data_IF_869985575834
#
_entry.id   IF_869985575834
#
_cell.length_a   1.000
_cell.length_b   1.000
_cell.length_c   1.000
_cell.angle_alpha   90.00
_cell.angle_beta   90.00
_cell.angle_gamma   90.00
#
_symmetry.space_group_name_H-M   'P 1'
#
loop_
_entity.id
_entity.type
_entity.pdbx_description
1 polymer ?
#
# COMPACT_ATOMS: atom_id res chain seq x y z
N UNK A 1 -79.15 23.72 32.10
CA UNK A 1 -80.32 22.48 32.92
C UNK A 1 -79.88 21.00 32.66
N UNK A 2 -78.66 20.88 33.82
CA UNK A 2 -78.35 19.28 34.24
C UNK A 2 -77.30 19.22 34.83
N UNK A 3 -77.53 18.83 36.57
CA UNK A 3 -77.13 18.70 37.44
C UNK A 3 -75.57 18.00 37.52
N UNK A 4 -74.43 18.31 38.11
CA UNK A 4 -73.28 17.84 38.43
C UNK A 4 -73.05 17.13 39.86
N UNK A 5 -73.21 15.92 39.93
CA UNK A 5 -72.85 15.14 41.13
C UNK A 5 -71.48 15.25 41.68
N UNK A 6 -71.32 16.00 43.07
CA UNK A 6 -69.78 15.49 43.60
C UNK A 6 -70.07 14.22 43.99
N UNK A 7 -68.45 13.37 43.31
CA UNK A 7 -67.93 11.99 44.81
C UNK A 7 -67.48 12.61 44.96
N UNK A 8 -66.99 12.37 46.09
CA UNK A 8 -65.69 12.52 47.55
C UNK A 8 -65.06 10.87 47.28
N UNK A 9 -64.02 11.30 47.31
CA UNK A 9 -62.84 9.72 47.23
C UNK A 9 -61.66 10.15 48.63
N UNK A 10 -61.83 9.17 49.15
CA UNK A 10 -61.19 9.19 50.25
C UNK A 10 -59.85 8.92 50.16
N UNK A 11 -58.67 9.63 50.76
CA UNK A 11 -57.20 9.70 51.15
C UNK A 11 -57.04 8.30 51.79
N UNK A 12 -56.26 7.34 51.32
CA UNK A 12 -55.93 6.06 52.30
C UNK A 12 -54.58 6.63 51.60
N UNK A 13 -53.59 7.06 53.00
CA UNK A 13 -51.70 7.22 53.33
C UNK A 13 -51.44 6.34 53.08
N UNK A 14 -50.56 5.91 51.83
CA UNK A 14 -49.47 5.10 51.40
C UNK A 14 -47.98 5.50 52.29
N UNK A 15 -47.59 4.77 53.43
CA UNK A 15 -46.19 4.78 53.74
C UNK A 15 -45.69 4.17 52.87
N UNK A 16 -44.50 4.82 52.05
CA UNK A 16 -43.34 4.50 51.11
C UNK A 16 -41.98 4.03 52.38
N UNK A 17 -41.38 3.12 52.18
CA UNK A 17 -40.29 2.70 53.40
C UNK A 17 -39.16 3.40 52.45
N UNK A 18 -38.29 4.29 53.28
CA UNK A 18 -36.80 4.71 52.57
C UNK A 18 -35.71 3.87 52.46
N UNK A 19 -35.63 2.87 51.63
CA UNK A 19 -34.95 2.48 50.90
C UNK A 19 -33.77 3.65 50.75
N UNK A 20 -32.60 3.38 51.65
CA UNK A 20 -31.19 4.37 50.98
C UNK A 20 -30.43 2.91 50.33
N UNK A 21 -30.09 3.49 49.14
CA UNK A 21 -29.35 2.80 48.22
C UNK A 21 -27.88 3.48 48.05
N UNK A 22 -27.12 2.60 49.07
CA UNK A 22 -25.93 2.57 48.29
C UNK A 22 -25.45 2.64 47.32
N UNK A 23 -25.14 3.72 46.52
CA UNK A 23 -23.96 3.90 45.29
C UNK A 23 -22.80 3.39 45.79
N UNK A 24 -22.30 2.47 45.34
CA UNK A 24 -21.08 1.61 45.40
C UNK A 24 -20.56 2.72 44.33
N UNK A 25 -19.31 3.44 44.47
CA UNK A 25 -18.12 4.26 43.35
C UNK A 25 -17.44 3.11 43.11
N UNK A 26 -18.04 2.08 41.97
CA UNK A 26 -16.82 1.29 41.55
C UNK A 26 -16.04 2.38 40.62
N UNK A 27 -14.55 2.01 41.29
CA UNK A 27 -13.40 2.36 40.53
C UNK A 27 -13.57 1.37 39.49
N UNK A 28 -13.57 1.72 38.98
CA UNK A 28 -13.19 0.95 36.87
C UNK A 28 -11.47 1.11 37.06
N UNK A 29 -10.89 -0.02 37.22
CA UNK A 29 -9.82 0.06 37.12
C UNK A 29 -9.79 -0.48 35.31
N UNK A 30 -9.09 0.78 35.12
CA UNK A 30 -9.08 0.70 33.39
C UNK A 30 -7.65 -0.05 33.56
N UNK A 31 -8.25 -1.94 33.02
CA UNK A 31 -7.04 -2.35 32.87
C UNK A 31 -6.56 -1.92 31.57
N UNK A 32 -4.99 -1.50 30.83
CA UNK A 32 -4.49 -1.46 30.58
C UNK A 32 -4.84 -2.18 29.45
N UNK A 33 -4.94 -1.58 28.23
CA UNK A 33 -5.65 -2.75 27.27
C UNK A 33 -3.80 -3.47 26.85
N UNK A 34 -4.05 -5.26 26.98
CA UNK A 34 -2.52 -5.36 26.47
C UNK A 34 -2.69 -4.83 25.15
N UNK A 35 -1.15 -4.89 24.90
CA UNK A 35 -0.39 -4.67 23.56
C UNK A 35 -0.53 -5.94 22.85
N UNK A 36 -1.43 -5.55 21.23
CA UNK A 36 -1.60 -7.17 20.77
C UNK A 36 -0.28 -7.05 19.87
N UNK A 37 0.65 -6.20 19.59
CA UNK A 37 2.06 -6.20 19.03
C UNK A 37 3.14 -5.98 19.56
N UNK A 38 4.22 -6.10 19.57
CA UNK A 38 5.25 -5.86 19.37
C UNK A 38 5.72 -4.80 18.34
N UNK A 39 6.47 -3.92 18.36
CA UNK A 39 7.18 -3.11 17.47
C UNK A 39 8.69 -3.42 17.57
N UNK A 40 9.47 -3.44 16.30
CA UNK A 40 11.14 -3.45 16.26
C UNK A 40 11.14 -2.54 15.35
N UNK A 41 11.78 -1.20 15.41
CA UNK A 41 12.50 -0.57 14.50
C UNK A 41 13.58 -1.26 13.59
N UNK A 42 14.01 -1.10 12.28
CA UNK A 42 14.76 -1.86 11.15
C UNK A 42 15.81 -1.13 11.28
N UNK A 43 16.88 -1.77 10.90
CA UNK A 43 18.19 -0.94 10.88
C UNK A 43 18.34 0.02 9.84
N UNK A 44 18.80 1.33 9.33
CA UNK A 44 19.04 1.82 8.33
C UNK A 44 20.52 1.92 8.05
N UNK A 45 20.26 2.42 6.63
CA UNK A 45 21.65 2.65 5.58
C UNK A 45 22.70 3.92 6.52
N UNK A 46 22.12 4.44 7.17
CA UNK A 46 22.95 5.61 8.06
C UNK A 46 21.55 7.00 7.81
N UNK A 47 20.60 7.08 6.91
CA UNK A 47 19.78 8.05 6.75
C UNK A 47 18.99 7.70 7.72
N UNK A 48 17.32 9.12 7.82
CA UNK A 48 16.30 9.53 8.97
C UNK A 48 15.43 8.74 7.93
N UNK A 49 14.98 8.08 6.85
CA UNK A 49 14.09 7.40 5.89
C UNK A 49 14.44 6.20 5.22
N UNK A 50 13.67 5.64 5.94
CA UNK A 50 13.94 3.92 5.54
C UNK A 50 11.81 3.31 5.78
N UNK A 51 11.58 2.67 4.88
CA UNK A 51 10.26 2.17 4.52
C UNK A 51 10.52 0.69 4.88
N UNK A 52 9.80 -0.37 5.35
CA UNK A 52 9.53 -1.52 4.57
C UNK A 52 8.41 -2.27 4.00
N UNK A 53 8.53 -1.90 2.55
CA UNK A 53 7.46 -2.03 1.95
C UNK A 53 6.36 -3.58 1.65
N UNK A 54 7.74 -4.62 1.94
CA UNK A 54 7.22 -5.87 1.50
C UNK A 54 7.37 -6.61 2.89
N UNK A 55 6.65 -7.47 3.34
CA UNK A 55 7.20 -8.60 4.12
C UNK A 55 6.82 -10.25 3.70
N UNK A 56 7.39 -11.70 3.29
CA UNK A 56 7.07 -12.92 3.09
C UNK A 56 7.08 -13.38 4.41
N UNK A 57 6.37 -14.83 4.12
CA UNK A 57 6.27 -15.94 4.81
C UNK A 57 7.31 -16.23 5.66
N UNK A 58 8.91 -15.68 4.87
CA UNK A 58 10.09 -16.11 5.71
C UNK A 58 10.42 -14.72 6.64
N UNK A 59 9.70 -14.15 6.98
CA UNK A 59 10.25 -12.84 7.65
C UNK A 59 11.20 -11.86 7.14
N UNK A 60 10.72 -12.31 5.41
CA UNK A 60 12.07 -11.19 4.89
C UNK A 60 11.63 -9.96 4.37
N UNK A 61 12.19 -9.18 4.82
CA UNK A 61 11.07 -7.43 4.16
C UNK A 61 12.15 -6.69 3.90
N UNK A 62 11.55 -5.93 2.77
CA UNK A 62 12.10 -5.42 1.42
C UNK A 62 11.70 -3.99 1.46
N UNK A 63 12.31 -2.94 1.22
CA UNK A 63 11.93 -1.67 0.78
C UNK A 63 12.85 -0.53 0.35
N UNK A 64 13.25 0.11 1.17
CA UNK A 64 14.07 1.09 1.09
C UNK A 64 14.76 1.89 2.12
N UNK A 65 16.30 1.83 1.96
CA UNK A 65 16.81 3.12 3.24
C UNK A 65 17.15 4.50 2.40
N UNK A 66 17.28 5.05 2.73
CA UNK A 66 18.64 6.27 2.81
C UNK A 66 19.55 6.60 2.98
N UNK A 67 20.38 6.52 2.07
CA UNK A 67 22.06 6.75 3.18
C UNK A 67 22.33 8.71 3.68
N UNK A 68 23.24 8.45 4.09
CA UNK A 68 23.79 9.30 4.98
C UNK A 68 23.53 10.68 4.26
N UNK A 69 22.96 11.76 4.64
CA UNK A 69 22.22 13.40 4.02
C UNK A 69 21.38 13.03 3.66
N UNK A 70 20.58 11.97 3.54
CA UNK A 70 18.81 11.78 2.69
C UNK A 70 19.10 11.82 1.32
N UNK A 71 20.38 12.22 0.00
CA UNK A 71 20.55 13.02 -0.94
C UNK A 71 20.26 11.76 -1.87
N UNK A 72 20.43 10.28 -1.29
CA UNK A 72 20.56 9.04 -2.11
C UNK A 72 19.60 8.07 -1.11
N UNK A 73 18.92 7.06 -1.54
CA UNK A 73 18.31 6.15 -1.39
C UNK A 73 18.55 4.63 -2.13
N UNK A 74 18.67 3.65 -1.46
CA UNK A 74 18.65 2.31 -1.87
C UNK A 74 18.23 1.45 -1.46
N UNK A 75 17.64 0.44 -2.65
CA UNK A 75 16.88 -0.85 -2.34
C UNK A 75 17.50 -1.76 -0.78
N UNK A 76 16.52 -1.92 -0.18
CA UNK A 76 16.90 -2.76 1.39
C UNK A 76 16.35 -3.93 1.37
N UNK A 77 17.02 -5.14 2.16
CA UNK A 77 16.85 -6.44 2.39
C UNK A 77 16.50 -6.28 3.93
N UNK A 78 15.44 -6.21 5.12
CA UNK A 78 16.03 -6.83 6.29
C UNK A 78 16.15 -8.40 6.58
N UNK A 79 16.55 -9.27 6.59
CA UNK A 79 16.63 -10.79 7.15
C UNK A 79 17.71 -11.29 8.17
N UNK A 80 16.84 -11.84 9.46
CA UNK A 80 17.53 -12.00 10.91
C UNK A 80 17.59 -10.82 11.75
N UNK A 81 17.22 -9.60 11.27
CA UNK A 81 17.67 -8.97 12.08
C UNK A 81 18.73 -7.81 11.05
N UNK A 82 19.38 -8.70 10.18
CA UNK A 82 20.92 -7.86 9.60
C UNK A 82 19.89 -7.08 8.24
N UNK A 83 20.43 -5.38 8.34
CA UNK A 83 20.46 -4.65 6.86
C UNK A 83 21.24 -5.37 5.66
N UNK A 84 21.06 -5.83 4.52
CA UNK A 84 21.68 -5.51 3.11
C UNK A 84 20.92 -5.02 1.91
N UNK A 85 21.86 -3.86 1.37
CA UNK A 85 22.35 -2.70 0.54
C UNK A 85 21.70 -3.41 -0.53
N UNK A 86 21.11 -3.77 -1.46
CA UNK A 86 20.45 -4.04 -2.58
C UNK A 86 21.83 -3.77 -3.49
N UNK A 87 22.24 -2.34 -3.43
CA UNK A 87 22.85 -1.28 -4.26
C UNK A 87 22.17 -0.89 -5.43
N UNK A 88 22.66 -0.27 -6.39
CA UNK A 88 22.19 0.08 -7.35
C UNK A 88 22.41 -0.58 -9.51
N UNK A 89 21.52 0.00 -10.88
CA UNK A 89 21.87 -0.03 -11.67
C UNK A 89 23.43 0.74 -12.21
N UNK A 90 24.29 1.30 -11.07
CA UNK A 90 25.21 2.51 -11.59
C UNK A 90 24.58 4.01 -10.92
N UNK A 91 23.35 3.78 -11.29
CA UNK A 91 22.42 5.61 -10.62
C UNK A 91 22.74 6.28 -9.08
N UNK A 92 22.10 6.76 -8.72
CA UNK A 92 22.01 7.40 -7.22
C UNK A 92 20.97 6.61 -6.75
N UNK A 93 20.19 6.07 -7.14
CA UNK A 93 18.69 5.49 -6.11
C UNK A 93 18.72 4.17 -7.15
N UNK A 94 18.10 3.70 -6.10
CA UNK A 94 17.07 1.90 -6.18
C UNK A 94 16.41 2.17 -4.98
N UNK A 95 14.99 1.49 -5.25
CA UNK A 95 13.78 0.89 -4.03
C UNK A 95 13.16 -0.11 -4.66
N UNK A 96 13.04 -0.83 -3.43
CA UNK A 96 11.90 -1.50 -3.68
C UNK A 96 10.22 -0.49 -2.69
N UNK A 97 9.17 -0.32 -3.91
CA UNK A 97 8.50 0.24 -3.29
C UNK A 97 6.82 -0.92 -3.44
N UNK A 98 6.57 -1.86 -4.02
CA UNK A 98 5.22 -2.53 -3.99
C UNK A 98 5.66 -4.02 -3.23
N UNK A 99 4.83 -4.39 -2.96
CA UNK A 99 4.76 -5.48 -1.95
C UNK A 99 5.20 -6.62 -2.77
N UNK A 100 6.34 -7.82 -2.38
CA UNK A 100 7.56 -8.70 -3.45
C UNK A 100 7.19 -9.91 -2.70
N UNK A 101 6.29 -10.59 -2.61
CA UNK A 101 5.86 -11.52 -1.15
C UNK A 101 6.66 -13.10 -1.97
N UNK A 102 7.03 -13.58 -3.15
CA UNK A 102 7.90 -14.19 -3.22
C UNK A 102 8.62 -14.81 -1.40
N UNK A 103 8.61 -15.91 -1.53
CA UNK A 103 9.39 -16.78 -0.82
C UNK A 103 10.35 -17.51 -1.29
N UNK A 104 10.86 -16.98 -2.82
CA UNK A 104 11.20 -17.95 -4.00
C UNK A 104 13.06 -17.11 -3.00
N UNK A 105 12.96 -15.89 -2.70
CA UNK A 105 14.10 -14.96 -2.19
C UNK A 105 14.11 -13.83 -3.47
N UNK A 106 13.37 -13.81 -4.56
CA UNK A 106 13.51 -12.93 -5.57
C UNK A 106 13.21 -11.41 -4.99
N UNK A 107 13.90 -10.65 -5.20
CA UNK A 107 13.48 -9.41 -5.07
C UNK A 107 13.11 -8.44 -6.22
N UNK A 108 12.20 -7.50 -6.48
CA UNK A 108 12.27 -6.87 -7.44
C UNK A 108 12.09 -5.74 -7.43
N UNK A 109 11.94 -4.70 -8.48
CA UNK A 109 12.38 -3.00 -7.36
C UNK A 109 12.75 -2.03 -8.87
N UNK A 110 12.86 -1.37 -8.74
CA UNK A 110 13.63 0.10 -9.69
C UNK A 110 14.50 0.41 -8.67
N UNK A 111 15.41 0.62 -10.46
CA UNK A 111 16.99 1.63 -10.41
C UNK A 111 17.40 2.12 -11.40
N UNK A 112 17.79 3.10 -10.77
CA UNK A 112 18.60 4.20 -11.73
C UNK A 112 19.63 3.66 -12.33
N UNK A 113 19.99 3.93 -13.93
CA UNK A 113 20.89 3.45 -14.46
C UNK A 113 21.95 4.57 -14.00
N UNK A 114 23.61 4.40 -14.75
CA UNK A 114 24.56 5.64 -14.93
C UNK A 114 24.34 6.65 -16.40
N UNK A 115 23.09 5.72 -16.84
CA UNK A 115 22.85 6.51 -18.32
C UNK A 115 21.78 7.65 -18.19
N UNK A 116 21.88 8.89 -18.75
CA UNK A 116 21.19 10.16 -18.68
C UNK A 116 19.66 9.59 -18.87
N UNK A 117 18.53 9.93 -19.15
CA UNK A 117 17.59 10.01 -19.86
C UNK A 117 17.79 11.01 -21.28
N UNK A 118 17.52 9.98 -22.46
CA UNK A 118 17.64 10.76 -23.09
C UNK A 118 16.39 12.28 -23.79
N UNK A 119 15.20 11.63 -23.12
CA UNK A 119 13.89 12.48 -23.46
C UNK A 119 13.93 13.20 -22.24
N UNK A 120 14.45 13.10 -21.05
CA UNK A 120 14.08 13.45 -19.77
C UNK A 120 13.15 13.08 -19.01
N UNK A 121 12.57 12.75 -19.02
CA UNK A 121 11.10 11.89 -18.76
C UNK A 121 11.30 11.73 -17.18
N UNK A 122 10.70 12.61 -16.23
CA UNK A 122 10.55 12.43 -14.97
C UNK A 122 10.48 10.56 -14.61
N UNK A 123 9.28 10.28 -15.29
CA UNK A 123 8.97 8.76 -14.97
C UNK A 123 8.04 8.50 -13.61
N UNK A 124 6.86 8.36 -13.32
CA UNK A 124 6.86 8.01 -11.64
C UNK A 124 8.07 7.75 -10.93
N UNK A 125 9.56 7.51 -11.17
CA UNK A 125 10.37 7.39 -10.17
C UNK A 125 10.46 8.99 -9.29
N UNK A 126 10.53 9.44 -9.59
CA UNK A 126 10.56 11.33 -9.26
C UNK A 126 9.86 11.15 -7.94
N UNK A 127 8.25 10.16 -7.35
CA UNK A 127 7.93 10.07 -6.50
C UNK A 127 8.57 9.07 -5.77
N UNK A 128 9.20 8.33 -6.20
CA UNK A 128 10.27 7.05 -5.04
C UNK A 128 11.64 7.78 -4.41
N UNK A 129 12.16 8.56 -5.18
CA UNK A 129 13.13 9.11 -4.95
C UNK A 129 13.61 10.24 -4.09
N UNK A 130 14.94 10.61 -3.70
CA UNK A 130 15.07 11.67 -2.58
C UNK A 130 15.41 13.09 -3.93
N UNK A 131 14.39 14.23 -3.36
CA UNK A 131 14.43 15.31 -4.12
C UNK A 131 15.18 15.58 -5.36
N UNK A 132 15.90 16.20 -5.46
CA UNK A 132 17.04 16.51 -6.92
C UNK A 132 17.88 15.23 -7.15
N UNK A 133 17.78 13.91 -6.59
CA UNK A 133 18.29 12.82 -7.62
C UNK A 133 17.36 12.54 -8.11
N UNK A 134 16.51 12.17 -7.71
CA UNK A 134 15.22 11.54 -8.43
C UNK A 134 15.00 11.35 -10.33
N UNK A 135 15.23 12.36 -10.94
CA UNK A 135 15.02 12.37 -11.98
C UNK A 135 16.18 12.58 -12.77
N UNK A 136 16.59 12.85 -14.45
CA UNK A 136 17.47 12.58 -14.75
C UNK A 136 18.52 11.37 -15.55
N UNK A 137 17.90 10.43 -14.56
CA UNK A 137 18.82 9.02 -15.17
C UNK A 137 17.55 7.48 -16.11
N UNK A 138 18.01 7.21 -16.39
CA UNK A 138 17.23 6.03 -17.05
C UNK A 138 16.88 5.47 -15.81
N UNK A 139 15.84 5.10 -15.83
CA UNK A 139 15.36 4.03 -14.50
C UNK A 139 14.99 2.28 -15.02
N UNK A 140 15.47 1.51 -14.70
CA UNK A 140 14.83 0.17 -15.12
C UNK A 140 14.08 -0.62 -13.85
N UNK A 141 13.81 -1.56 -14.53
CA UNK A 141 13.00 -2.67 -13.48
C UNK A 141 14.28 -3.52 -12.92
N UNK A 142 14.37 -4.13 -12.04
CA UNK A 142 15.63 -5.25 -11.75
C UNK A 142 14.72 -6.34 -10.68
N UNK A 143 15.76 -7.16 -10.75
CA UNK A 143 15.80 -8.67 -10.30
C UNK A 143 16.87 -8.72 -9.45
N UNK A 144 16.45 -8.64 -8.21
CA UNK A 144 17.64 -9.57 -7.03
C UNK A 144 17.61 -10.59 -6.81
N UNK A 145 18.57 -11.13 -6.96
CA UNK A 145 18.53 -12.96 -6.36
C UNK A 145 20.16 -13.45 -5.68
N UNK A 146 20.19 -14.10 -4.81
CA UNK A 146 21.41 -14.07 -4.36
C UNK A 146 22.61 -13.57 -4.17
N UNK A 147 22.27 -12.53 -3.80
CA UNK A 147 23.64 -11.45 -4.14
C UNK A 147 23.95 -10.54 -5.17
N UNK A 148 22.92 -10.93 -6.45
CA UNK A 148 23.12 -10.35 -7.34
C UNK A 148 22.01 -9.40 -7.99
N UNK A 149 22.22 -8.26 -8.36
CA UNK A 149 21.13 -7.49 -9.20
C UNK A 149 21.49 -7.31 -10.63
N UNK A 150 19.87 -7.64 -11.68
CA UNK A 150 20.36 -7.56 -12.81
C UNK A 150 19.34 -6.65 -13.18
N UNK A 151 19.54 -5.96 -14.46
CA UNK A 151 18.33 -4.79 -15.00
C UNK A 151 17.43 -6.08 -15.77
N UNK A 152 16.10 -5.36 -16.22
CA UNK A 152 15.12 -6.15 -16.69
C UNK A 152 15.19 -5.03 -17.82
N UNK A 153 14.61 -5.69 -19.09
CA UNK A 153 14.74 -5.46 -20.31
C UNK A 153 12.97 -4.60 -20.34
N UNK A 154 13.38 -3.35 -21.39
CA UNK A 154 11.82 -2.76 -21.77
C UNK A 154 11.09 -3.44 -23.07
N UNK A 155 10.23 -2.75 -23.23
CA UNK A 155 9.63 -2.82 -24.49
C UNK A 155 10.16 -1.67 -25.90
N UNK A 156 11.32 -1.33 -25.51
CA UNK A 156 12.16 -0.89 -26.61
C UNK A 156 11.95 1.24 -26.13
N UNK A 157 11.40 1.21 -25.30
CA UNK A 157 11.48 2.66 -24.92
C UNK A 157 12.75 2.64 -23.53
N UNK A 158 12.92 3.90 -22.60
CA UNK A 158 13.85 4.09 -22.12
C UNK A 158 13.85 3.34 -20.52
N UNK A 159 12.41 3.70 -19.82
CA UNK A 159 12.22 3.28 -19.05
C UNK A 159 11.42 1.95 -18.36
N UNK A 160 11.64 1.55 -17.48
CA UNK A 160 10.93 -0.06 -16.92
C UNK A 160 10.90 0.07 -15.16
N UNK A 161 9.76 -0.67 -14.65
CA UNK A 161 9.71 -0.90 -13.62
C UNK A 161 9.25 -2.12 -13.03
N UNK A 162 10.04 -2.78 -11.86
CA UNK A 162 9.43 -4.36 -11.60
C UNK A 162 8.23 -4.08 -10.10
N UNK A 163 7.11 -4.44 -9.97
CA UNK A 163 6.51 -4.34 -8.88
C UNK A 163 6.25 -5.07 -7.88
N UNK A 164 6.21 -6.57 -8.91
CA UNK A 164 5.97 -7.86 -8.20
C UNK A 164 6.66 -9.39 -8.35
N UNK A 165 6.73 -10.08 -7.83
CA UNK A 165 7.22 -11.26 -8.00
C UNK A 165 6.62 -12.38 -7.28
N UNK A 166 6.11 -13.76 -7.97
CA UNK A 166 5.58 -14.77 -7.49
C UNK A 166 6.83 -15.67 -6.70
N UNK A 167 6.37 -17.20 -6.38
CA UNK A 167 7.06 -18.06 -6.20
C UNK A 167 7.48 -18.94 -7.40
N UNK A 168 6.99 -18.64 -7.88
CA UNK A 168 6.89 -19.56 -9.80
C UNK A 168 8.11 -18.98 -10.50
N UNK A 169 9.22 -17.86 -10.08
CA UNK A 169 9.71 -17.03 -10.39
C UNK A 169 9.35 -16.02 -11.52
N UNK A 170 7.96 -15.81 -11.63
CA UNK A 170 7.36 -14.82 -13.13
C UNK A 170 7.71 -13.20 -12.01
N UNK A 171 8.07 -12.31 -12.65
CA UNK A 171 7.63 -10.97 -12.33
C UNK A 171 7.30 -9.90 -13.11
N UNK A 172 6.56 -8.78 -12.54
CA UNK A 172 5.31 -8.28 -13.13
C UNK A 172 6.19 -6.68 -12.85
N UNK A 173 5.51 -5.63 -13.73
CA UNK A 173 5.74 -4.40 -13.91
C UNK A 173 5.14 -3.55 -14.95
N UNK A 174 6.16 -2.23 -14.97
CA UNK A 174 5.36 -1.99 -16.56
C UNK A 174 6.68 -1.76 -17.41
N UNK A 175 6.78 -0.79 -18.45
CA UNK A 175 7.94 -0.94 -19.10
C UNK A 175 7.30 0.15 -20.27
N UNK A 176 7.93 0.87 -20.64
CA UNK A 176 7.73 1.87 -22.07
C UNK A 176 8.15 0.80 -23.29
N UNK A 177 7.78 1.46 -24.44
CA UNK A 177 7.77 1.07 -25.50
C UNK A 177 8.48 1.89 -26.40
N UNK A 178 8.48 2.04 -27.29
CA UNK A 178 9.47 3.48 -28.41
C UNK A 178 8.41 4.21 -29.08
N UNK A 179 6.95 4.09 -28.63
CA UNK A 179 6.11 4.89 -29.05
C UNK A 179 5.25 6.09 -28.51
N UNK A 180 5.46 7.35 -29.18
CA UNK A 180 5.26 8.69 -28.59
C UNK A 180 3.78 8.71 -28.40
N UNK A 181 2.50 8.47 -27.15
CA UNK A 181 2.01 8.42 -27.26
C UNK A 181 1.29 10.10 -26.53
N UNK A 182 0.24 10.36 -27.28
CA UNK A 182 -0.58 11.54 -27.87
C UNK A 182 -0.83 11.90 -26.04
N UNK A 183 -1.59 10.57 -25.33
CA UNK A 183 -2.06 11.17 -24.49
C UNK A 183 -1.39 11.28 -22.91
N UNK A 184 -0.05 11.25 -23.56
CA UNK A 184 1.09 11.55 -21.69
C UNK A 184 1.19 13.10 -22.30
N UNK A 185 1.38 13.66 -20.67
CA UNK A 185 1.36 15.12 -20.38
C UNK A 185 3.27 15.10 -19.76
N UNK A 186 3.85 15.98 -20.56
CA UNK A 186 4.60 15.95 -19.80
C UNK A 186 5.48 16.54 -18.62
N UNK A 187 6.57 15.49 -17.89
CA UNK A 187 7.88 15.14 -18.85
C UNK A 187 7.22 13.71 -19.54
N UNK A 188 6.68 13.42 -19.45
CA UNK A 188 6.33 11.55 -20.07
C UNK A 188 5.99 11.94 -21.38
N UNK A 189 6.37 11.26 -22.02
CA UNK A 189 6.29 11.10 -23.39
C UNK A 189 6.35 10.05 -24.22
N UNK A 190 6.91 8.57 -23.99
CA UNK A 190 6.53 7.34 -24.47
C UNK A 190 5.50 6.82 -23.41
N UNK A 191 4.90 5.52 -24.25
CA UNK A 191 3.77 4.56 -23.81
C UNK A 191 4.49 4.08 -22.83
N UNK A 192 3.79 3.18 -22.07
CA UNK A 192 4.52 2.41 -21.08
C UNK A 192 2.84 1.17 -20.78
N UNK A 193 3.62 0.19 -20.89
CA UNK A 193 2.32 -0.65 -21.03
C UNK A 193 2.73 -2.09 -19.47
N UNK A 194 2.14 -2.57 -19.09
CA UNK A 194 2.11 -3.50 -17.77
C UNK A 194 2.36 -5.07 -18.27
N UNK A 195 3.54 -5.50 -18.28
CA UNK A 195 4.22 -6.43 -18.21
C UNK A 195 4.64 -7.96 -17.66
N UNK A 196 4.86 -8.87 -17.92
CA UNK A 196 5.53 -10.02 -17.47
C UNK A 196 6.87 -10.20 -17.61
N UNK A 197 7.83 -10.00 -17.25
CA UNK A 197 8.83 -10.75 -17.23
C UNK A 197 9.27 -12.17 -17.31
N UNK A 198 9.57 -13.08 -18.13
CA UNK A 198 10.00 -14.33 -17.94
C UNK A 198 11.29 -14.84 -17.53
N UNK A 199 11.29 -16.06 -17.19
CA UNK A 199 12.77 -17.19 -16.72
C UNK A 199 13.60 -16.54 -17.48
N UNK A 200 13.93 -16.15 -18.74
CA UNK A 200 14.98 -15.66 -19.32
C UNK A 200 14.96 -14.02 -19.25
N UNK A 201 16.33 -14.01 -18.98
CA UNK A 201 16.81 -12.47 -19.04
C UNK A 201 16.51 -11.37 -19.57
N UNK A 202 15.93 -11.94 -21.05
CA UNK A 202 15.23 -10.77 -22.17
C UNK A 202 13.89 -10.81 -21.94
N UNK A 203 13.26 -11.82 -21.73
CA UNK A 203 11.83 -12.40 -22.14
C UNK A 203 10.63 -11.16 -21.04
N UNK A 204 10.48 -10.72 -21.99
CA UNK A 204 9.24 -9.54 -21.50
C UNK A 204 7.90 -9.73 -22.43
N UNK A 205 6.60 -9.72 -21.90
CA UNK A 205 6.14 -9.57 -22.97
C UNK A 205 4.71 -8.80 -21.97
N UNK A 206 4.07 -7.50 -23.19
CA UNK A 206 3.16 -6.85 -22.54
C UNK A 206 1.17 -7.43 -22.28
N UNK A 207 0.90 -7.14 -21.09
CA UNK A 207 -0.33 -7.62 -21.11
C UNK A 207 -1.62 -6.57 -21.43
N UNK A 208 -2.33 -7.03 -21.79
CA UNK A 208 -3.56 -6.53 -23.03
C UNK A 208 -4.18 -5.28 -21.79
N UNK A 209 -4.57 -4.08 -22.28
CA UNK A 209 -5.16 -3.11 -22.11
C UNK A 209 -6.61 -2.82 -21.91
N UNK A 210 -7.77 -2.97 -21.14
CA UNK A 210 -8.96 -2.43 -21.53
C UNK A 210 -9.27 -1.56 -22.67
N UNK A 211 -10.52 -1.78 -23.10
CA UNK A 211 -10.97 -1.17 -24.17
C UNK A 211 -10.49 0.18 -24.66
N UNK A 212 -9.47 0.67 -25.48
CA UNK A 212 -10.02 2.32 -25.40
C UNK A 212 -8.35 2.92 -24.72
N UNK A 213 -8.31 1.99 -23.44
CA UNK A 213 -6.64 2.74 -22.96
C UNK A 213 -5.65 2.31 -23.61
N UNK A 214 -4.05 3.32 -23.31
CA UNK A 214 -3.25 3.65 -24.45
C UNK A 214 -1.96 3.06 -23.45
N UNK A 215 -1.81 3.57 -21.92
CA UNK A 215 -0.91 3.06 -21.41
C UNK A 215 -1.71 1.79 -19.81
N UNK A 216 -0.58 1.62 -18.64
CA UNK A 216 -1.22 0.78 -17.78
C UNK A 216 0.38 -0.08 -17.27
N UNK A 217 -0.11 -0.25 -16.12
CA UNK A 217 1.08 -0.91 -15.22
C UNK A 217 0.45 -2.10 -14.20
N UNK A 218 1.23 -3.28 -14.22
CA UNK A 218 1.23 -4.16 -12.87
C UNK A 218 1.55 -4.01 -11.96
N UNK A 219 0.81 -4.52 -10.68
CA UNK A 219 0.87 -3.84 -9.64
C UNK A 219 1.37 -5.17 -8.56
N UNK A 220 1.03 -6.25 -9.11
CA UNK A 220 0.99 -7.22 -7.81
C UNK A 220 0.98 -8.80 -8.83
N UNK A 221 1.05 -9.88 -8.42
CA UNK A 221 1.02 -11.03 -8.99
C UNK A 221 1.06 -12.20 -8.09
N UNK A 222 0.24 -13.01 -7.62
CA UNK A 222 -0.13 -14.20 -6.91
C UNK A 222 0.55 -15.14 -7.84
N UNK A 223 0.59 -16.45 -6.99
CA UNK A 223 1.16 -17.75 -7.42
C UNK A 223 0.42 -18.66 -8.40
N UNK A 224 -0.94 -18.51 -8.50
CA UNK A 224 -1.41 -18.72 -9.18
C UNK A 224 -1.43 -18.08 -10.58
N UNK A 225 -0.85 -17.05 -10.66
CA UNK A 225 -0.62 -15.93 -12.22
C UNK A 225 -1.43 -15.29 -12.26
N UNK A 226 -2.24 -15.00 -11.36
CA UNK A 226 -2.93 -13.92 -11.59
C UNK A 226 -2.50 -12.75 -10.89
N UNK A 227 -2.60 -11.83 -12.11
CA UNK A 227 -1.91 -10.36 -12.50
C UNK A 227 -2.90 -8.97 -11.37
N UNK A 228 -3.25 -7.95 -11.12
CA UNK A 228 -3.59 -6.64 -10.92
C UNK A 228 -2.52 -6.08 -11.19
N UNK A 229 -3.33 -4.71 -11.62
CA UNK A 229 -2.98 -3.12 -11.77
C UNK A 229 -4.03 -2.35 -12.54
N UNK A 230 -3.06 -1.53 -13.47
CA UNK A 230 -4.09 -0.51 -13.91
C UNK A 230 -4.14 -0.30 -15.36
N UNK A 231 -5.01 0.28 -15.96
CA UNK A 231 -5.20 0.47 -17.53
C UNK A 231 -5.90 1.76 -17.58
N UNK A 232 -5.43 2.48 -18.36
CA UNK A 232 -5.97 3.85 -18.77
C UNK A 232 -5.09 4.40 -19.68
N UNK A 233 -4.98 5.83 -19.74
CA UNK A 233 -4.02 6.71 -20.29
C UNK A 233 -2.66 6.63 -20.04
N UNK A 234 -1.71 7.66 -20.78
CA UNK A 234 -0.17 7.65 -20.13
C UNK A 234 -0.57 8.93 -19.19
N UNK A 235 -1.28 9.71 -19.28
CA UNK A 235 -1.36 11.15 -18.38
C UNK A 235 0.10 11.65 -18.27
N UNK A 236 0.46 11.71 -16.57
CA UNK A 236 1.73 12.16 -15.69
C UNK A 236 2.20 10.78 -15.55
N UNK A 237 1.93 9.41 -15.58
CA UNK A 237 2.66 8.31 -15.32
C UNK A 237 2.42 8.08 -13.74
N UNK A 238 1.43 8.61 -12.97
CA UNK A 238 1.79 8.63 -11.78
C UNK A 238 -0.15 8.43 -11.22
N UNK A 239 -0.88 7.64 -11.68
CA UNK A 239 -1.76 6.83 -11.29
C UNK A 239 -2.87 7.84 -11.59
N UNK A 240 -3.19 8.74 -11.48
CA UNK A 240 -4.71 9.28 -11.85
C UNK A 240 -5.53 8.86 -13.20
N UNK A 241 -5.13 9.52 -14.15
CA UNK A 241 -5.78 8.96 -15.40
C UNK A 241 -5.00 7.97 -16.04
N UNK A 242 -3.90 7.25 -15.56
CA UNK A 242 -3.58 6.00 -15.56
C UNK A 242 -4.19 5.25 -15.25
N UNK A 243 -4.31 4.79 -14.21
CA UNK A 243 -5.65 4.25 -13.16
C UNK A 243 -6.89 4.44 -13.23
N UNK A 244 -7.25 4.63 -14.45
CA UNK A 244 -8.68 5.03 -14.72
C UNK A 244 -9.48 3.46 -14.46
N UNK A 245 -9.14 2.16 -14.75
CA UNK A 245 -9.49 1.34 -14.66
C UNK A 245 -8.95 0.33 -13.42
N UNK A 246 -8.51 -0.33 -12.57
CA UNK A 246 -8.64 -1.16 -12.03
C UNK A 246 -8.80 -2.54 -12.16
N UNK A 247 -7.56 -3.18 -12.57
CA UNK A 247 -7.62 -4.60 -13.96
C UNK A 247 -7.44 -6.00 -12.97
N UNK A 248 -8.03 -6.78 -13.17
CA UNK A 248 -7.35 -8.43 -13.70
C UNK A 248 -6.65 -8.62 -14.48
N UNK A 249 -5.58 -9.64 -14.85
CA UNK A 249 -5.06 -10.32 -15.65
C UNK A 249 -5.03 -11.73 -15.52
N UNK A 250 -6.04 -13.03 -16.11
CA UNK A 250 -5.96 -14.19 -15.60
C UNK A 250 -5.73 -15.19 -16.64
N UNK A 251 -4.57 -15.36 -17.22
CA UNK A 251 -4.53 -16.49 -18.55
C UNK A 251 -5.06 -15.89 -19.62
N UNK A 252 -4.29 -14.65 -20.03
CA UNK A 252 -4.31 -13.91 -21.08
C UNK A 252 -5.74 -12.69 -21.14
N UNK A 253 -7.15 -13.31 -20.25
CA UNK A 253 -7.82 -12.01 -20.06
C UNK A 253 -7.82 -11.02 -18.93
N UNK A 254 -7.95 -9.66 -19.33
CA UNK A 254 -8.46 -8.23 -18.94
C UNK A 254 -9.83 -8.69 -17.80
N UNK A 255 -10.27 -8.10 -16.72
CA UNK A 255 -11.34 -8.23 -16.16
C UNK A 255 -11.04 -7.04 -15.54
N UNK A 256 -12.31 -5.87 -15.77
CA UNK A 256 -12.10 -4.73 -14.95
C UNK A 256 -13.05 -5.15 -13.02
N UNK A 257 -12.47 -4.47 -12.59
CA UNK A 257 -12.77 -4.98 -10.89
C UNK A 257 -13.32 -3.94 -10.45
N UNK A 258 -14.42 -3.29 -11.71
CA UNK A 258 -14.63 -1.70 -11.11
C UNK A 258 -14.03 -0.65 -10.46
N UNK A 259 -15.37 0.06 -9.79
CA UNK A 259 -14.86 1.78 -9.22
C UNK A 259 -15.24 1.80 -8.19
N UNK A 260 -15.07 2.63 -7.42
CA UNK A 260 -15.46 3.25 -5.92
C UNK A 260 -16.41 4.63 -6.13
N UNK A 261 -16.96 5.03 -7.50
CA UNK A 261 -17.64 5.91 -7.98
C UNK A 261 -17.10 6.89 -9.09
N UNK A 262 -15.78 6.65 -8.91
CA UNK A 262 -15.14 7.40 -10.28
C UNK A 262 -14.04 6.58 -11.25
N UNK A 263 -14.34 6.43 -12.15
CA UNK A 263 -12.75 5.94 -12.62
C UNK A 263 -11.45 6.80 -13.18
N UNK A 264 -11.12 6.85 -11.67
CA UNK A 264 -9.75 7.89 -11.49
C UNK A 264 -8.96 7.03 -10.14
N UNK A 265 -7.89 7.04 -10.09
CA UNK A 265 -7.31 6.48 -9.12
C UNK A 265 -7.48 4.97 -8.38
N UNK A 266 -7.79 4.25 -9.66
CA UNK A 266 -8.40 2.79 -9.13
C UNK A 266 -7.38 2.08 -9.24
N UNK A 267 -6.36 1.87 -8.21
CA UNK A 267 -5.17 1.14 -7.89
C UNK A 267 -5.30 0.12 -7.03
N UNK A 268 -5.37 -1.33 -7.60
CA UNK A 268 -4.77 -2.57 -6.72
C UNK A 268 -3.63 -2.50 -6.76
N UNK A 269 -3.29 -2.59 -4.97
CA UNK A 269 -1.71 -2.86 -4.84
C UNK A 269 -1.36 -3.97 -4.09
N UNK A 270 -2.37 -4.95 -3.83
CA UNK A 270 -2.02 -6.30 -3.63
C UNK A 270 -3.13 -7.39 -3.93
N UNK A 271 -2.99 -8.65 -4.35
CA UNK A 271 -3.38 -9.80 -4.13
C UNK A 271 -3.14 -11.16 -3.49
N UNK A 272 -4.08 -12.09 -2.89
CA UNK A 272 -3.19 -12.68 -1.85
C UNK A 272 -3.80 -13.91 -2.60
N UNK A 273 -3.80 -15.46 -2.16
CA UNK A 273 -4.03 -16.78 -3.28
C UNK A 273 -5.14 -17.18 -3.80
N UNK A 274 -6.09 -16.50 -2.69
CA UNK A 274 -7.31 -16.42 -3.17
C UNK A 274 -8.44 -15.64 -4.53
N UNK A 275 -7.07 -14.57 -4.78
CA UNK A 275 -7.71 -13.70 -5.96
C UNK A 275 -8.22 -12.27 -5.08
N UNK A 276 -8.73 -12.35 -3.99
CA UNK A 276 -8.83 -11.26 -3.22
C UNK A 276 -7.86 -10.24 -3.20
N UNK A 277 -8.15 -8.78 -3.67
CA UNK A 277 -7.50 -7.91 -4.56
C UNK A 277 -7.76 -6.63 -3.10
N UNK A 278 -6.53 -5.92 -2.88
CA UNK A 278 -6.78 -4.61 -1.80
C UNK A 278 -6.14 -3.81 -3.04
N UNK A 279 -7.02 -2.03 -2.64
CA UNK A 279 -5.96 -0.95 -3.38
C UNK A 279 -6.73 0.02 -2.58
N UNK A 280 -6.77 1.10 -3.42
CA UNK A 280 -7.62 2.35 -3.10
C UNK A 280 -8.05 2.77 -4.68
N UNK A 281 -8.88 3.41 -4.41
CA UNK A 281 -9.58 4.45 -5.59
C UNK A 281 -10.68 5.50 -5.08
N UNK A 282 -10.49 6.44 -6.21
CA UNK A 282 -11.37 7.95 -6.07
C UNK A 282 -12.70 7.55 -5.59
N UNK A 283 -13.17 8.19 -4.79
CA UNK A 283 -15.03 8.08 -4.40
C UNK A 283 -15.54 8.73 -5.75
N UNK A 284 -15.04 10.05 -5.89
CA UNK A 284 -15.83 11.05 -6.96
C UNK A 284 -14.86 11.59 -8.06
N UNK A 285 -15.73 12.15 -9.22
CA UNK A 285 -14.98 12.41 -10.31
C UNK A 285 -14.02 13.77 -10.47
N UNK A 286 -14.45 14.69 -8.85
CA UNK A 286 -14.08 15.44 -8.11
C UNK A 286 -12.67 15.60 -8.10
N UNK A 287 -12.39 14.41 -7.79
CA UNK A 287 -10.76 14.21 -6.57
C UNK A 287 -10.02 14.30 -7.80
N UNK A 288 -9.47 14.91 -8.36
CA UNK A 288 -8.25 14.70 -9.33
C UNK A 288 -7.09 15.06 -8.91
N UNK A 289 -6.61 15.19 -8.02
CA UNK A 289 -5.25 15.63 -6.85
C UNK A 289 -5.00 14.34 -6.17
N UNK A 290 -6.12 13.29 -6.18
CA UNK A 290 -6.73 11.99 -4.90
C UNK A 290 -6.14 12.17 -4.06
N UNK A 291 -6.68 13.57 -3.05
CA UNK A 291 -7.15 13.85 -1.65
C UNK A 291 -7.76 13.00 -0.54
N UNK A 292 -8.43 12.34 -1.12
CA UNK A 292 -9.82 11.62 -0.42
C UNK A 292 -9.98 10.48 -1.08
N UNK A 293 -8.70 9.56 -1.60
CA UNK A 293 -8.95 8.36 -1.75
C UNK A 293 -9.66 7.80 -0.75
N UNK A 294 -10.27 6.55 -0.96
CA UNK A 294 -10.71 5.25 -0.32
C UNK A 294 -10.19 3.98 -0.47
N UNK A 295 -10.02 3.15 0.94
CA UNK A 295 -8.92 2.19 0.27
C UNK A 295 -10.28 0.64 0.24
N UNK A 296 -9.89 0.37 -0.57
CA UNK A 296 -10.97 -1.14 -1.25
C UNK A 296 -10.61 -2.65 -0.95
N UNK A 297 -11.36 -3.74 -0.79
CA UNK A 297 -11.13 -5.15 -1.05
C UNK A 297 -12.52 -5.51 -2.25
N UNK A 298 -11.27 -5.89 -3.09
CA UNK A 298 -12.44 -6.42 -4.38
C UNK A 298 -12.53 -8.41 -3.47
N UNK A 299 -13.60 -8.60 -4.28
CA UNK A 299 -13.47 -10.11 -4.03
C UNK A 299 -14.32 -10.52 -5.24
N UNK A 300 -14.25 -11.80 -5.89
CA UNK A 300 -15.04 -12.38 -7.32
C UNK A 300 -16.59 -12.49 -6.68
N UNK A 301 -17.09 -12.93 -5.29
CA UNK A 301 -18.34 -12.72 -5.18
C UNK A 301 -18.91 -11.36 -4.85
N UNK A 302 -18.26 -10.08 -4.18
CA UNK A 302 -18.76 -9.21 -4.08
C UNK A 302 -18.17 -7.53 -4.84
N UNK A 303 -17.75 -8.16 -5.75
CA UNK A 303 -16.92 -6.54 -6.66
C UNK A 303 -16.14 -5.79 -5.45
N UNK A 304 -15.80 -4.75 -6.01
CA UNK A 304 -15.29 -3.87 -5.09
C UNK A 304 -15.67 -3.44 -4.25
N UNK A 305 -15.77 -3.55 -3.03
CA UNK A 305 -16.20 -2.73 -1.42
C UNK A 305 -15.45 -1.74 -0.54
N UNK A 306 -15.41 -0.65 -0.63
CA UNK A 306 -15.17 0.18 0.57
C UNK A 306 -14.79 -0.02 1.88
N UNK A 307 -13.57 -0.09 2.13
CA UNK A 307 -13.27 -0.28 3.56
C UNK A 307 -13.13 0.61 4.92
N UNK A 308 -13.79 2.01 4.13
CA UNK A 308 -13.63 3.56 4.97
C UNK A 308 -12.26 3.07 5.41
N UNK A 309 -12.81 4.28 6.86
CA UNK A 309 -11.50 4.97 7.36
C UNK A 309 -11.52 4.94 8.91
N UNK A 310 -10.29 5.31 9.57
CA UNK A 310 -10.03 5.52 10.82
C UNK A 310 -10.98 6.55 11.29
N UNK A 311 -11.44 7.06 12.48
CA UNK A 311 -12.43 8.17 13.20
C UNK A 311 -12.02 9.32 13.42
N UNK A 312 -12.32 9.92 12.31
CA UNK A 312 -11.91 11.70 12.02
C UNK A 312 -10.79 11.81 10.78
N UNK A 313 -10.74 10.58 10.16
CA UNK A 313 -10.08 10.86 8.92
C UNK A 313 -10.74 10.54 7.62
N UNK A 314 -10.20 11.15 6.44
CA UNK A 314 -10.91 11.42 5.03
C UNK A 314 -10.31 10.77 3.73
N UNK A 315 -9.28 10.24 3.98
CA UNK A 315 -8.33 9.36 2.77
C UNK A 315 -7.88 7.99 3.77
N UNK A 316 -7.78 7.09 2.85
CA UNK A 316 -7.55 5.96 3.38
C UNK A 316 -6.99 4.68 1.73
N UNK A 317 -6.02 4.44 1.83
CA UNK A 317 -5.01 3.35 1.34
C UNK A 317 -5.08 2.04 1.89
N UNK A 318 -5.40 1.02 1.10
CA UNK A 318 -4.94 -0.64 1.55
C UNK A 318 -3.53 -0.78 0.93
N UNK A 319 -2.32 -1.70 1.32
CA UNK A 319 -1.54 -1.87 0.37
C UNK A 319 -1.87 -3.30 0.66
N UNK A 320 -1.50 -4.36 1.95
CA UNK A 320 -1.22 -5.81 1.89
C UNK A 320 -2.39 -6.34 2.34
N UNK A 321 -2.50 -7.70 2.15
CA UNK A 321 -3.30 -8.70 2.27
C UNK A 321 -2.96 -9.89 2.87
N UNK A 322 -3.50 -11.15 3.74
CA UNK A 322 -2.95 -11.85 3.50
C UNK A 322 -4.20 -12.93 3.71
N UNK A 323 -4.33 -14.38 3.61
CA UNK A 323 -4.89 -15.32 3.23
C UNK A 323 -6.10 -15.39 4.05
N UNK A 324 -5.70 -14.63 5.60
CA UNK A 324 -6.93 -14.38 6.35
C UNK A 324 -8.06 -13.34 6.46
N UNK A 325 -7.79 -12.71 5.03
CA UNK A 325 -8.08 -11.41 4.79
C UNK A 325 -7.88 -9.82 5.83
N UNK A 326 -7.09 -10.09 6.07
CA UNK A 326 -6.73 -9.02 7.11
C UNK A 326 -5.68 -8.59 6.41
N UNK A 327 -6.27 -6.95 6.12
CA UNK A 327 -5.57 -5.89 5.13
C UNK A 327 -4.98 -4.87 5.85
N UNK A 328 -4.03 -4.28 5.79
CA UNK A 328 -3.17 -3.40 6.14
C UNK A 328 -3.05 -2.01 5.62
N UNK A 329 -3.25 -1.14 6.18
CA UNK A 329 -2.71 0.28 4.99
C UNK A 329 -2.41 1.52 5.94
N UNK A 330 -2.75 2.65 5.58
CA UNK A 330 -2.83 4.06 5.88
C UNK A 330 -4.82 4.73 5.79
N UNK A 331 -4.54 5.36 6.78
CA UNK A 331 -5.79 6.23 7.05
C UNK A 331 -4.89 7.46 7.69
N UNK A 332 -5.68 8.92 6.57
CA UNK A 332 -5.36 9.80 7.03
C UNK A 332 -6.41 11.09 7.33
N UNK A 333 -6.33 12.05 8.45
CA UNK A 333 -7.07 13.23 8.35
C UNK A 333 -6.85 14.29 7.14
N UNK A 334 -7.56 15.41 7.41
CA UNK A 334 -8.05 16.48 5.95
C UNK A 334 -7.06 17.07 6.47
N UNK A 335 -5.55 17.04 7.47
CA UNK A 335 -3.98 18.06 7.61
C UNK A 335 -3.17 16.98 7.03
N UNK A 336 -3.59 15.89 6.44
CA UNK A 336 -2.56 14.54 6.08
C UNK A 336 -1.37 13.81 6.81
N UNK A 337 -1.73 14.06 8.12
CA UNK A 337 -1.74 13.62 9.19
C UNK A 337 -2.10 11.64 9.00
N UNK A 338 -1.13 10.49 8.73
CA UNK A 338 -1.22 9.28 8.46
C UNK A 338 -1.09 8.66 9.81
N UNK A 339 -1.86 7.66 9.75
CA UNK A 339 -2.07 6.34 10.90
C UNK A 339 -2.36 4.89 10.12
N UNK A 340 -1.21 4.27 10.70
CA UNK A 340 -1.39 2.77 9.75
C UNK A 340 -2.93 2.10 10.77
N UNK A 341 -3.54 0.96 9.33
CA UNK A 341 -4.29 0.61 10.06
C UNK A 341 -4.51 -1.01 9.87
N UNK A 342 -5.36 -2.02 10.60
CA UNK A 342 -5.20 -2.92 10.55
C UNK A 342 -6.76 -3.42 10.07
N UNK A 343 -7.20 -4.13 9.13
CA UNK A 343 -8.93 -4.12 8.96
C UNK A 343 -9.27 -5.84 9.03
N UNK A 344 -10.10 -5.87 9.39
CA UNK A 344 -10.35 -7.46 9.57
C UNK A 344 -11.84 -7.59 9.89
N UNK A 345 -12.98 -8.65 9.45
CA UNK A 345 -13.90 -8.65 9.53
C UNK A 345 -14.71 -7.37 9.61
N UNK A 346 -15.21 -6.55 8.79
CA UNK A 346 -15.65 -5.70 8.59
C UNK A 346 -15.14 -4.05 9.42
N UNK A 347 -13.80 -4.60 10.34
CA UNK A 347 -13.33 -3.58 11.30
C UNK A 347 -12.31 -2.91 11.00
N UNK A 348 -12.08 -1.58 10.93
CA UNK A 348 -11.05 -1.08 10.79
C UNK A 348 -10.38 -0.53 11.99
N UNK A 349 -9.08 -0.77 12.49
CA UNK A 349 -8.21 -0.41 13.73
C UNK A 349 -7.41 0.25 13.62
N UNK A 350 -6.80 1.24 14.36
CA UNK A 350 -5.73 1.84 14.22
C UNK A 350 -4.40 1.17 14.82
N UNK A 351 -3.81 0.88 14.48
CA UNK A 351 -2.36 -0.07 14.49
C UNK A 351 -1.64 0.45 15.61
N UNK A 352 -1.64 1.72 15.85
CA UNK A 352 -1.30 2.76 17.48
C UNK A 352 -1.73 1.84 18.50
N UNK A 353 -3.21 1.94 18.45
CA UNK A 353 -3.95 1.57 19.43
C UNK A 353 -3.34 -0.19 19.97
N UNK A 354 -3.15 -1.05 19.54
CA UNK A 354 -2.49 -2.40 19.26
C UNK A 354 -1.20 -2.20 20.15
N UNK A 355 -0.14 -1.06 19.34
CA UNK A 355 1.44 -0.84 20.02
C UNK A 355 1.54 -0.94 21.54
N UNK A 356 2.69 -1.48 22.33
CA UNK A 356 3.32 -1.40 23.51
C UNK A 356 3.00 0.41 23.72
N UNK A 357 2.84 1.00 25.07
CA UNK A 357 2.72 2.53 25.38
C UNK A 357 4.16 2.70 25.11
N UNK A 358 5.09 2.02 25.61
CA UNK A 358 6.59 2.18 25.42
C UNK A 358 7.23 2.41 24.01
N UNK A 359 6.41 1.87 22.94
CA UNK A 359 6.75 2.79 21.64
C UNK A 359 5.87 4.03 21.23
N UNK A 360 7.46 4.89 21.46
CA UNK A 360 6.66 6.01 21.31
C UNK A 360 6.51 7.12 19.53
N UNK A 361 6.90 6.39 18.78
CA UNK A 361 6.88 6.35 17.55
C UNK A 361 5.41 6.75 17.07
N UNK A 362 4.66 7.14 15.99
CA UNK A 362 3.37 7.16 15.29
C UNK A 362 3.92 5.77 14.26
N UNK A 363 2.89 4.77 14.58
CA UNK A 363 3.20 4.16 12.80
C UNK A 363 2.20 4.52 11.77
N UNK A 364 3.00 5.11 11.07
CA UNK A 364 2.39 6.31 9.90
C UNK A 364 1.65 5.23 8.97
N UNK A 365 2.44 4.05 8.43
CA UNK A 365 2.08 3.61 7.70
C UNK A 365 1.95 1.93 7.71
N UNK A 366 1.00 1.20 7.60
CA UNK A 366 1.47 -0.21 7.33
C UNK A 366 1.79 -1.04 6.04
N UNK A 367 2.72 -1.46 5.10
CA UNK A 367 2.92 -1.77 3.58
C UNK A 367 2.33 -3.31 2.99
N UNK A 368 2.45 -3.72 4.55
CA UNK A 368 2.51 -5.39 3.76
C UNK A 368 1.95 -6.32 5.26
N UNK A 369 1.43 -7.77 5.07
CA UNK A 369 1.04 -8.80 6.87
C UNK A 369 1.82 -9.59 5.58
N UNK A 370 2.04 -10.98 6.34
CA UNK A 370 2.21 -11.77 5.91
C UNK A 370 1.20 -13.13 6.74
N UNK A 371 1.41 -14.53 6.72
CA UNK A 371 0.35 -15.05 6.74
C UNK A 371 0.14 -15.56 8.28
N UNK A 372 1.61 -15.25 8.97
CA UNK A 372 1.95 -14.90 10.80
C UNK A 372 1.21 -13.60 11.26
N UNK A 373 0.53 -12.83 10.54
CA UNK A 373 -0.18 -11.27 10.83
C UNK A 373 1.32 -10.35 11.28
N UNK A 374 2.09 -10.69 10.88
CA UNK A 374 3.39 -9.88 11.00
C UNK A 374 3.55 -8.70 10.09
N UNK A 375 3.79 -7.46 10.28
CA UNK A 375 2.90 -6.12 9.50
C UNK A 375 4.18 -5.64 9.10
N UNK A 376 4.60 -5.52 8.21
CA UNK A 376 5.36 -4.22 7.68
C UNK A 376 5.48 -2.88 7.29
N UNK A 377 6.09 -2.15 7.79
CA UNK A 377 5.55 -0.66 7.26
C UNK A 377 6.65 0.56 7.89
N UNK A 378 6.30 1.90 7.78
CA UNK A 378 6.70 3.18 8.49
C UNK A 378 6.60 3.74 9.23
N UNK A 379 7.22 4.58 10.74
CA UNK A 379 6.46 4.82 11.80
C UNK A 379 7.45 5.93 11.37
N UNK A 380 6.74 7.46 12.37
CA UNK A 380 7.62 8.84 12.01
C UNK A 380 8.19 9.07 13.57
N UNK A 381 9.22 9.25 14.50
CA UNK A 381 9.66 9.97 15.53
C UNK A 381 9.40 11.00 16.11
N UNK A 382 9.36 11.44 17.16
CA UNK A 382 9.08 12.84 17.57
C UNK A 382 10.24 13.93 16.66
N UNK A 383 11.32 13.16 16.38
CA UNK A 383 12.39 13.90 15.72
C UNK A 383 11.84 14.15 14.08
N UNK A 384 11.33 13.67 14.01
CA UNK A 384 10.66 14.03 12.27
C UNK A 384 11.28 12.94 11.84
N UNK A 385 11.82 11.55 12.23
CA UNK A 385 12.63 10.78 11.48
C UNK A 385 11.82 9.66 10.79
N UNK A 386 11.72 9.14 9.92
CA UNK A 386 10.95 7.83 9.61
C UNK A 386 11.66 6.64 9.51
N UNK A 387 11.01 5.70 9.88
CA UNK A 387 11.79 4.45 10.08
C UNK A 387 11.15 3.66 9.63
N UNK A 388 11.76 2.38 8.95
CA UNK A 388 10.80 1.09 8.97
C UNK A 388 10.80 0.23 9.99
N UNK A 389 9.68 -0.37 9.88
CA UNK A 389 9.18 -1.33 11.12
C UNK A 389 8.81 -2.81 11.11
N UNK A 390 9.17 -3.55 11.98
CA UNK A 390 8.15 -4.66 11.88
C UNK A 390 7.41 -4.55 13.01
N UNK A 391 6.33 -4.93 13.02
CA UNK A 391 5.03 -5.32 13.51
C UNK A 391 4.93 -6.67 14.30
N UNK A 392 4.76 -7.16 15.25
CA UNK A 392 5.16 -9.12 15.76
C UNK A 392 3.75 -9.09 16.36
N UNK A 393 2.41 -9.94 16.00
CA UNK A 393 1.57 -10.30 16.87
C UNK A 393 2.05 -10.90 18.68
N UNK A 394 2.06 -10.42 19.28
CA UNK A 394 2.11 -11.16 20.70
C UNK A 394 0.88 -12.25 20.88
N UNK A 395 1.70 -13.53 21.44
CA UNK A 395 0.83 -14.58 21.57
C UNK A 395 0.40 -14.65 22.72
#
# INVERSE_FOLDING_TARGET
MKTIQHQSVHLRHLRIPLSVSLIALGCGLFAASQSQYSIADLPSLGGTNSRANSINNRNWLTGYSNLPGNQRRHAALWRDGALTDLGTLGGPNSAVTFSVKANSGIVAGISQTATPDPLGEAWSSAAFYPGATGTGFINLGFVWNNGALRPLPTLGGNNGFATGANNRGQVVGWAETAVHDPTCVPPQQLQFLPVVYGASPDAISALPLSAGDTSGAATAINDQGQIVGISGICDQAIGRYTAKHAVMWNKGTVTDLGNLGAELWDTPTNINQRGDVVGFAATSPADVDGDFLEAFIWTAENGMQPLGFLPGDVHSEAYGINEGRQVVGLSCDADGNCRAFIWENGVMTDLNMLKPASYTATLEQARDINEAGEISGRSLDSAGARRAFLATPVR
#
